data_IF_516336043945
#
_entry.id   IF_516336043945
#
_cell.length_a   1.000
_cell.length_b   1.000
_cell.length_c   1.000
_cell.angle_alpha   90.00
_cell.angle_beta   90.00
_cell.angle_gamma   90.00
#
_symmetry.space_group_name_H-M   'P 1'
#
loop_
_entity.id
_entity.type
_entity.pdbx_description
1 polymer ?
#
# COMPACT_ATOMS: atom_id res chain seq x y z
N UNK A 1 -6.34 -22.99 12.50
CA UNK A 1 -6.00 -21.82 12.78
C UNK A 1 -4.60 -21.84 12.21
N UNK A 2 -4.42 -21.09 11.82
CA UNK A 2 -3.01 -20.48 11.07
C UNK A 2 -1.88 -20.11 12.09
N UNK A 3 -0.48 -20.70 12.30
CA UNK A 3 0.17 -20.30 12.90
C UNK A 3 1.09 -18.90 12.51
N UNK A 4 1.60 -18.27 13.27
CA UNK A 4 2.62 -17.11 13.02
C UNK A 4 3.52 -17.52 11.78
N UNK A 5 4.02 -18.02 11.41
CA UNK A 5 5.10 -18.67 10.32
C UNK A 5 4.48 -19.39 9.69
N UNK A 6 3.72 -19.90 9.75
CA UNK A 6 2.51 -20.10 8.03
C UNK A 6 1.90 -18.37 7.43
N UNK A 7 1.24 -17.74 8.71
CA UNK A 7 1.11 -16.42 7.98
C UNK A 7 2.11 -15.72 7.38
N UNK A 8 3.40 -16.07 8.23
CA UNK A 8 4.98 -15.22 7.75
C UNK A 8 5.14 -15.35 6.31
N UNK A 9 4.75 -16.74 6.29
CA UNK A 9 5.17 -17.42 4.39
C UNK A 9 4.18 -17.21 3.17
N UNK A 10 2.66 -16.88 3.78
CA UNK A 10 1.64 -16.43 3.20
C UNK A 10 1.75 -15.08 2.60
N UNK A 11 2.44 -14.20 3.79
CA UNK A 11 2.67 -13.00 3.34
C UNK A 11 4.08 -12.79 2.20
N UNK A 12 4.92 -13.57 2.23
CA UNK A 12 6.22 -13.47 1.82
C UNK A 12 5.89 -13.76 0.06
N UNK A 13 4.86 -15.28 0.40
CA UNK A 13 4.60 -15.41 -1.82
C UNK A 13 3.90 -14.73 -1.91
N UNK A 14 2.70 -13.95 -1.59
CA UNK A 14 1.84 -13.04 -1.87
C UNK A 14 2.74 -11.18 -2.29
N UNK A 15 3.62 -11.47 -1.75
CA UNK A 15 4.58 -10.12 -1.99
C UNK A 15 5.14 -10.36 -2.96
N UNK A 16 6.10 -11.75 -2.76
CA UNK A 16 6.43 -12.13 -4.37
C UNK A 16 6.03 -12.31 -5.67
N UNK A 17 4.47 -12.80 -5.42
CA UNK A 17 3.74 -12.47 -6.55
C UNK A 17 3.25 -11.43 -7.07
N UNK A 18 3.27 -9.84 -6.09
CA UNK A 18 2.80 -8.90 -6.39
C UNK A 18 4.13 -8.14 -7.20
N UNK A 19 5.44 -8.42 -6.51
CA UNK A 19 6.57 -8.10 -7.17
C UNK A 19 6.91 -8.45 -8.26
N UNK A 20 6.17 -9.64 -8.62
CA UNK A 20 6.43 -10.49 -10.51
C UNK A 20 5.23 -9.59 -11.21
N UNK A 21 4.31 -9.20 -11.11
CA UNK A 21 3.60 -8.61 -11.79
C UNK A 21 3.87 -6.85 -11.81
N UNK A 22 5.09 -6.33 -11.29
CA UNK A 22 5.70 -5.08 -11.40
C UNK A 22 5.98 -4.87 -12.55
N UNK A 23 6.24 -3.95 -13.55
CA UNK A 23 7.43 -3.61 -14.29
C UNK A 23 8.52 -3.19 -13.61
N UNK A 24 9.74 -3.17 -15.28
CA UNK A 24 11.09 -2.84 -14.61
C UNK A 24 11.11 -1.09 -13.71
N UNK A 25 10.29 -0.39 -14.33
CA UNK A 25 9.94 0.99 -13.54
C UNK A 25 9.21 1.33 -12.54
N UNK A 26 8.18 0.09 -12.70
CA UNK A 26 7.46 0.12 -10.86
C UNK A 26 8.47 -0.56 -9.74
N UNK A 27 9.77 -1.19 -10.65
CA UNK A 27 9.45 -2.81 -9.27
C UNK A 27 10.85 -1.72 -8.83
N UNK A 28 11.84 -0.62 -8.71
CA UNK A 28 12.61 0.12 -8.32
C UNK A 28 11.62 1.28 -7.17
N UNK A 29 10.72 1.38 -7.75
CA UNK A 29 9.53 2.17 -6.79
C UNK A 29 9.35 1.63 -5.46
N UNK A 30 8.73 0.54 -5.50
CA UNK A 30 8.14 -0.57 -4.85
C UNK A 30 9.00 -1.26 -3.71
N UNK A 31 10.05 -1.53 -4.19
CA UNK A 31 11.28 -2.16 -3.44
C UNK A 31 12.41 -1.49 -2.98
N UNK A 32 13.01 -1.91 -1.63
CA UNK A 32 14.11 -1.55 -1.47
C UNK A 32 15.25 -2.31 -1.89
N UNK A 33 16.30 -2.52 -1.47
CA UNK A 33 17.41 -3.06 -1.83
C UNK A 33 17.77 -4.46 -0.75
N UNK A 34 17.44 -4.51 0.13
CA UNK A 34 16.98 -5.15 1.42
C UNK A 34 17.05 -5.11 2.69
N UNK A 35 16.85 -5.54 4.00
CA UNK A 35 17.04 -4.84 5.11
C UNK A 35 18.23 -4.73 6.14
N UNK A 36 19.54 -5.55 5.00
CA UNK A 36 20.68 -5.14 5.61
C UNK A 36 21.58 -3.99 5.21
N UNK A 37 21.24 -2.93 4.51
CA UNK A 37 21.24 -1.82 4.21
C UNK A 37 20.63 -0.57 5.87
N UNK A 38 21.70 0.32 5.57
CA UNK A 38 21.21 1.59 6.83
C UNK A 38 20.50 2.44 5.86
N UNK A 39 20.06 2.56 4.63
CA UNK A 39 18.89 2.90 4.36
C UNK A 39 17.56 2.52 3.67
N UNK A 40 17.84 1.46 3.55
CA UNK A 40 16.30 0.28 3.94
C UNK A 40 16.28 0.50 5.09
N UNK A 41 17.16 -0.04 6.17
CA UNK A 41 16.36 -0.01 7.64
C UNK A 41 16.13 1.59 8.15
N UNK A 42 16.56 2.85 7.62
CA UNK A 42 16.12 3.63 7.72
C UNK A 42 14.47 4.30 7.19
N UNK A 43 14.14 3.71 6.33
CA UNK A 43 12.88 3.50 4.78
C UNK A 43 11.94 2.49 5.56
N UNK A 44 12.67 1.46 6.30
CA UNK A 44 11.33 0.60 7.15
C UNK A 44 10.96 1.10 8.19
N UNK A 45 11.86 1.67 8.92
CA UNK A 45 11.36 2.99 10.27
C UNK A 45 10.81 4.12 10.01
N UNK A 46 10.71 4.53 8.97
CA UNK A 46 10.08 6.14 8.37
C UNK A 46 8.36 5.54 8.57
N UNK A 47 8.03 6.76 9.38
CA UNK A 47 6.65 6.70 9.48
C UNK A 47 5.72 7.91 9.42
N UNK A 48 4.86 8.08 8.60
CA UNK A 48 4.22 9.75 8.27
C UNK A 48 2.44 9.65 8.85
N UNK A 49 1.79 10.34 9.32
CA UNK A 49 0.47 10.56 9.25
C UNK A 49 -0.08 11.22 8.42
N UNK A 50 0.33 12.25 7.69
CA UNK A 50 0.43 13.55 6.71
C UNK A 50 -0.05 12.84 5.45
N UNK A 51 -1.30 13.42 5.17
CA UNK A 51 -1.19 12.55 3.38
C UNK A 51 -0.62 13.68 2.16
N UNK A 52 0.54 13.40 2.49
CA UNK A 52 1.67 13.85 1.35
C UNK A 52 2.26 13.18 0.69
N UNK A 53 2.81 13.10 -0.46
CA UNK A 53 3.96 11.76 -0.96
C UNK A 53 5.22 11.79 -0.07
N UNK A 54 5.25 10.33 0.21
CA UNK A 54 5.83 9.77 1.35
C UNK A 54 6.88 8.42 0.96
N UNK A 55 7.00 9.02 -1.02
CA UNK A 55 7.26 7.65 -1.79
C UNK A 55 6.57 6.20 -2.11
N UNK A 56 6.78 5.49 -2.51
CA UNK A 56 6.46 3.97 -2.94
C UNK A 56 5.39 3.89 -4.24
N UNK A 57 4.92 3.02 -4.53
CA UNK A 57 3.80 2.97 -5.74
C UNK A 57 2.35 3.14 -4.97
N UNK A 58 1.76 3.87 -5.36
CA UNK A 58 0.60 4.36 -5.21
C UNK A 58 -0.69 3.30 -6.22
N UNK A 59 -1.85 3.16 -5.47
CA UNK A 59 -2.87 1.91 -6.28
C UNK A 59 -2.47 2.42 -7.30
N UNK A 60 -2.73 3.97 -7.70
CA UNK A 60 -3.53 4.56 -8.79
C UNK A 60 -1.90 4.60 -9.99
N UNK A 61 -0.86 4.26 -9.39
CA UNK A 61 0.46 4.13 -10.14
C UNK A 61 0.51 2.31 -10.16
N UNK A 62 -0.53 1.28 -10.11
CA UNK A 62 -0.70 -0.24 -10.23
C UNK A 62 -1.82 -0.51 -11.59
N UNK A 63 -1.51 -1.03 -12.15
CA UNK A 63 -2.66 -1.73 -13.25
C UNK A 63 -3.65 -2.74 -12.21
N UNK A 64 -4.48 -3.10 -13.09
CA UNK A 64 -5.90 -3.73 -11.76
C UNK A 64 -5.28 -5.27 -11.34
N UNK A 65 -4.77 -5.82 -12.17
CA UNK A 65 -4.05 -7.09 -11.75
C UNK A 65 -3.27 -6.66 -10.84
N UNK A 66 -2.03 -5.86 -10.55
CA UNK A 66 -1.25 -5.22 -10.27
C UNK A 66 -1.84 -4.53 -9.00
N UNK A 67 -3.04 -4.28 -8.95
CA UNK A 67 -3.68 -3.54 -7.63
C UNK A 67 -5.01 -5.05 -7.00
N UNK A 68 -4.68 -5.86 -7.32
CA UNK A 68 -5.53 -7.21 -6.68
C UNK A 68 -4.60 -7.94 -6.10
N UNK A 69 -3.18 -7.54 -6.52
CA UNK A 69 -2.37 -8.23 -6.16
C UNK A 69 -1.84 -8.27 -4.62
N UNK A 70 -1.32 -6.60 -4.54
CA UNK A 70 -1.38 -5.93 -3.62
C UNK A 70 -2.36 -6.40 -2.59
N UNK A 71 -3.59 -6.08 -2.77
CA UNK A 71 -4.25 -6.49 -1.86
C UNK A 71 -4.73 -7.63 -1.58
N UNK A 72 -4.50 -8.52 -2.22
CA UNK A 72 -4.10 -10.16 -1.73
C UNK A 72 -3.07 -9.79 -0.27
N UNK A 73 -1.88 -8.96 -0.34
CA UNK A 73 -0.47 -9.10 0.29
C UNK A 73 -1.29 -8.90 1.37
N UNK A 74 -2.37 -7.21 1.50
CA UNK A 74 -3.09 -6.67 2.81
C UNK A 74 -3.70 -8.35 3.24
N UNK A 75 -4.25 -8.29 2.45
CA UNK A 75 -5.57 -9.61 3.32
C UNK A 75 -4.84 -10.66 3.99
N UNK A 76 -3.44 -11.32 3.23
CA UNK A 76 -2.61 -12.22 3.79
C UNK A 76 -2.54 -11.86 5.26
N UNK A 77 -2.24 -10.66 5.68
CA UNK A 77 -1.43 -9.90 6.77
C UNK A 77 -2.97 -10.02 7.78
N UNK A 78 -4.10 -9.73 7.54
CA UNK A 78 -5.27 -9.17 8.18
C UNK A 78 -6.29 -10.54 8.30
N UNK A 79 -6.65 -10.26 9.86
CA UNK A 79 -8.44 -11.33 9.53
C UNK A 79 -9.52 -10.73 8.94
N UNK A 80 -10.16 -11.40 8.71
CA UNK A 80 -11.54 -10.86 7.80
C UNK A 80 -11.71 -9.65 8.13
N UNK A 81 -11.91 -9.80 9.65
CA UNK A 81 -12.55 -8.48 9.73
C UNK A 81 -11.44 -6.90 9.88
N UNK A 82 -10.51 -7.15 10.05
CA UNK A 82 -9.50 -6.37 9.83
C UNK A 82 -9.05 -5.75 8.48
N UNK A 83 -8.93 -7.07 7.50
CA UNK A 83 -9.37 -6.61 5.82
C UNK A 83 -10.36 -5.58 5.33
N UNK A 84 -11.51 -6.03 6.07
CA UNK A 84 -12.69 -5.13 5.79
C UNK A 84 -12.70 -3.79 6.72
N UNK A 85 -12.66 -4.02 7.74
CA UNK A 85 -11.86 -2.12 8.14
C UNK A 85 -10.92 -1.64 7.45
N UNK A 86 -9.72 -2.41 6.83
CA UNK A 86 -8.80 -1.31 5.99
C UNK A 86 -9.72 -1.59 4.49
N UNK A 87 -10.36 -2.14 3.87
CA UNK A 87 -10.65 -1.56 3.05
C UNK A 87 -12.05 -0.39 2.91
N UNK A 88 -12.70 -0.91 3.80
CA UNK A 88 -13.96 0.29 4.22
C UNK A 88 -13.21 1.72 4.52
N UNK A 89 -12.17 1.90 5.12
CA UNK A 89 -11.21 3.05 5.41
C UNK A 89 -10.91 3.81 3.96
N UNK A 90 -10.53 3.15 3.35
CA UNK A 90 -9.74 3.31 1.79
C UNK A 90 -11.47 4.00 1.10
N UNK A 91 -11.92 3.45 1.40
CA UNK A 91 -13.36 3.38 0.35
C UNK A 91 -14.10 5.29 0.55
N UNK A 92 -14.00 5.40 2.30
CA UNK A 92 -14.26 6.37 3.09
C UNK A 92 -13.56 7.96 2.36
N UNK A 93 -12.13 7.72 1.97
CA UNK A 93 -11.82 8.70 1.45
C UNK A 93 -12.82 9.36 0.41
N UNK A 94 -13.39 9.03 -0.60
CA UNK A 94 -14.15 9.71 -1.53
C UNK A 94 -15.25 9.92 -0.57
N UNK A 95 -16.12 9.81 0.31
CA UNK A 95 -16.72 10.50 1.37
C UNK A 95 -16.03 11.37 2.03
N UNK A 96 -15.25 11.39 2.62
CA UNK A 96 -13.93 12.75 3.02
C UNK A 96 -13.71 14.07 2.27
N UNK A 97 -13.97 13.24 0.85
CA UNK A 97 -13.50 14.31 -0.44
C UNK A 97 -14.25 15.12 -0.31
N UNK A 98 -15.44 14.56 -0.41
CA UNK A 98 -16.98 15.24 -0.88
C UNK A 98 -17.12 16.16 0.49
N UNK A 99 -17.06 15.59 1.38
CA UNK A 99 -17.48 16.27 2.55
C UNK A 99 -16.29 17.70 3.05
N UNK A 100 -15.24 17.47 2.54
CA UNK A 100 -14.05 18.73 2.71
C UNK A 100 -14.70 19.55 1.51
N UNK A 101 -15.00 19.25 0.14
CA UNK A 101 -15.51 20.44 -0.80
C UNK A 101 -14.65 19.80 -2.05
N UNK A 102 -13.90 18.83 -2.10
CA UNK A 102 -12.84 18.25 -3.60
C UNK A 102 -12.07 19.47 -3.19
N UNK A 103 -11.53 20.04 -2.20
CA UNK A 103 -10.10 20.62 -2.02
C UNK A 103 -9.15 19.31 -2.20
N UNK A 104 -7.89 20.15 -2.51
CA UNK A 104 -6.87 19.84 -2.27
C UNK A 104 -5.61 20.67 -1.93
N UNK A 105 -5.00 19.53 -0.65
CA UNK A 105 -4.03 20.31 0.26
C UNK A 105 -2.59 19.53 -0.38
N UNK A 106 -1.81 20.00 0.31
CA UNK A 106 -0.49 19.46 0.40
C UNK A 106 0.43 19.62 -1.12
N UNK A 107 0.16 20.16 -2.02
CA UNK A 107 0.75 20.20 -3.16
C UNK A 107 0.20 18.92 -4.24
N UNK A 108 -0.96 18.44 -3.73
CA UNK A 108 -1.50 17.01 -4.69
C UNK A 108 -2.02 17.64 -5.66
N UNK A 109 -2.35 16.78 -7.06
CA UNK A 109 -3.07 17.11 -7.82
C UNK A 109 -4.73 16.66 -7.29
N UNK A 110 -4.60 15.68 -6.82
CA UNK A 110 -5.71 14.59 -6.26
C UNK A 110 -6.42 15.12 -4.60
N UNK A 111 -7.57 15.51 -4.43
CA UNK A 111 -7.87 15.99 -2.71
C UNK A 111 -7.77 14.12 -2.22
N UNK A 112 -8.81 13.67 -1.43
CA UNK A 112 -9.08 12.34 -0.63
C UNK A 112 -9.34 11.34 -2.06
N UNK A 113 -8.40 10.23 -2.16
CA UNK A 113 -8.90 8.89 -3.19
C UNK A 113 -8.19 7.65 -2.49
N UNK A 114 -9.10 6.55 -2.44
CA UNK A 114 -8.31 5.89 -2.01
C UNK A 114 -7.45 5.41 -3.42
N UNK A 115 -6.67 5.61 -4.32
CA UNK A 115 -6.22 4.97 -4.88
C UNK A 115 -4.71 5.82 -4.79
N UNK A 116 -4.91 7.09 -3.89
CA UNK A 116 -2.99 7.25 -3.32
C UNK A 116 -3.15 7.02 -2.21
N UNK A 117 -3.00 5.84 -2.00
CA UNK A 117 -2.94 4.61 -0.77
C UNK A 117 -1.10 3.95 -1.49
N UNK A 118 -0.38 3.82 -0.73
CA UNK A 118 1.35 3.20 -0.99
C UNK A 118 1.75 2.04 -0.19
#
# INVERSE_FOLDING_TARGET
MTTPRQTATKMADAAQAWLERLDDEQRPVAQWAGPADDVSEAERRRWFYTPTDHGGLTVHQQRPAQQRAAMTLVAAGLSVAGYVTVATIMGLENVLDRVEGFVTRFDRERGRDPGLYY
#
